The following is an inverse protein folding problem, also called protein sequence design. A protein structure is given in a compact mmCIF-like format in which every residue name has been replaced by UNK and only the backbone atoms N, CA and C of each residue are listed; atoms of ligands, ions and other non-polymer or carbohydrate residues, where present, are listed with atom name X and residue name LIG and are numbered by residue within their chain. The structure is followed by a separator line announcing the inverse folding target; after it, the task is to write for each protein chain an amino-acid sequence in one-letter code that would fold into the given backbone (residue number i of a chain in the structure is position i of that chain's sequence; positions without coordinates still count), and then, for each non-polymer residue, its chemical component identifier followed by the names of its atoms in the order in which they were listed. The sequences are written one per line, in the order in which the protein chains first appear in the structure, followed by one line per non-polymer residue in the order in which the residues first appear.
data_IF_091591388312
#
_entry.id   IF_091591388312
#
_cell.length_a   1.000
_cell.length_b   1.000
_cell.length_c   1.000
_cell.angle_alpha   90.00
_cell.angle_beta   90.00
_cell.angle_gamma   90.00
#
_symmetry.space_group_name_H-M   'P 1'
#
loop_
_entity.id
_entity.type
_entity.pdbx_description
1 polymer ?
#
# COMPACT_ATOMS: atom_id res chain seq x y z
N UNK A 1 10.03 5.75 21.55
CA UNK A 1 8.98 6.87 21.99
C UNK A 1 8.92 8.11 20.54
N UNK A 2 10.38 8.72 20.33
CA UNK A 2 10.42 9.74 19.42
C UNK A 2 9.97 9.35 18.09
N UNK A 3 10.61 8.28 17.59
CA UNK A 3 9.88 7.75 16.30
C UNK A 3 8.23 7.04 16.63
N UNK A 4 7.63 6.96 17.10
CA UNK A 4 6.29 6.49 17.23
C UNK A 4 5.94 7.89 17.11
N UNK A 5 6.19 9.50 17.76
CA UNK A 5 6.07 10.47 18.12
C UNK A 5 6.10 11.12 15.96
N UNK A 6 7.12 11.08 16.03
CA UNK A 6 7.37 11.24 14.55
C UNK A 6 6.49 11.26 13.19
N UNK A 7 6.38 9.62 13.49
CA UNK A 7 5.71 9.02 12.83
C UNK A 7 4.28 9.43 12.69
N UNK A 8 3.35 9.92 13.81
CA UNK A 8 2.20 10.45 14.24
C UNK A 8 2.19 12.02 13.79
N UNK A 9 3.02 12.65 13.54
CA UNK A 9 3.83 13.67 13.09
C UNK A 9 3.53 13.82 11.31
N UNK A 10 4.01 12.62 11.30
CA UNK A 10 4.07 12.51 9.56
C UNK A 10 2.46 11.80 9.25
N UNK A 11 2.15 10.90 9.62
CA UNK A 11 0.48 10.64 9.54
C UNK A 11 -0.33 12.10 9.89
N UNK A 12 -0.15 12.81 10.43
CA UNK A 12 -1.43 13.57 10.79
C UNK A 12 -1.00 14.98 9.72
N UNK A 13 0.07 15.06 8.86
CA UNK A 13 0.45 16.02 7.63
C UNK A 13 -0.34 14.79 6.58
N UNK A 14 -0.16 13.88 6.25
CA UNK A 14 -0.90 12.92 5.25
C UNK A 14 -2.20 13.16 5.76
N UNK A 15 -2.83 13.29 6.64
CA UNK A 15 -4.15 13.26 7.04
C UNK A 15 -4.91 14.96 6.43
N UNK A 16 -3.80 15.64 6.75
CA UNK A 16 -4.37 17.19 6.64
C UNK A 16 -4.64 17.59 4.66
N UNK A 17 -3.86 16.72 4.40
CA UNK A 17 -3.93 16.78 2.70
C UNK A 17 -5.23 15.66 2.66
N UNK A 18 -5.63 14.52 3.21
CA UNK A 18 -6.54 14.43 2.85
C UNK A 18 -8.00 14.94 3.37
N UNK A 19 -7.66 16.03 4.31
CA UNK A 19 -9.05 16.76 4.73
C UNK A 19 -9.12 18.26 3.22
N UNK A 20 -7.66 18.17 2.69
CA UNK A 20 -7.93 19.33 2.00
C UNK A 20 -8.27 18.60 0.48
N UNK A 21 -8.00 17.28 0.06
CA UNK A 21 -8.65 17.09 -0.74
C UNK A 21 -10.07 16.65 -0.74
N UNK A 22 -10.72 16.24 0.44
CA UNK A 22 -12.25 16.66 0.89
C UNK A 22 -12.60 18.21 0.42
N UNK A 23 -12.25 18.58 0.94
CA UNK A 23 -12.81 20.12 1.29
C UNK A 23 -12.58 20.45 -0.63
N UNK A 24 -11.69 20.51 -1.47
CA UNK A 24 -11.61 20.88 -2.67
C UNK A 24 -13.15 20.06 -3.43
N UNK A 25 -13.36 18.87 -3.34
CA UNK A 25 -15.04 18.27 -3.79
C UNK A 25 -16.30 18.76 -3.04
N UNK A 26 -15.94 18.93 -1.21
CA UNK A 26 -17.13 19.57 -0.77
C UNK A 26 -17.38 21.46 -0.95
N UNK A 27 -16.69 22.10 -1.43
CA UNK A 27 -16.58 23.02 -2.23
C UNK A 27 -17.01 23.38 -3.26
N UNK A 28 -17.03 22.58 -4.19
CA UNK A 28 -17.36 21.95 -5.51
C UNK A 28 -16.54 22.59 -6.99
N UNK A 29 -15.21 23.16 -5.96
CA UNK A 29 -14.37 23.54 -7.06
C UNK A 29 -13.58 22.40 -7.53
N UNK A 30 -13.62 21.18 -6.99
CA UNK A 30 -13.32 20.19 -8.02
C UNK A 30 -14.65 19.18 -7.46
N UNK A 31 -15.07 18.03 -8.77
CA UNK A 31 -15.86 16.74 -8.43
C UNK A 31 -15.13 15.47 -8.57
N UNK A 32 -15.81 15.00 -7.30
CA UNK A 32 -15.12 13.59 -7.23
C UNK A 32 -14.18 13.18 -8.72
N UNK A 33 -14.92 13.10 -9.95
CA UNK A 33 -14.22 12.24 -11.04
C UNK A 33 -12.77 12.87 -11.18
N UNK A 34 -12.42 14.22 -10.67
CA UNK A 34 -11.15 14.69 -11.47
C UNK A 34 -10.31 13.86 -10.27
N UNK A 35 -10.29 12.82 -9.43
CA UNK A 35 -9.71 11.92 -8.87
C UNK A 35 -9.06 10.78 -9.59
N UNK A 36 -9.58 10.68 -11.06
CA UNK A 36 -9.46 9.35 -11.92
C UNK A 36 -7.79 9.94 -12.51
N UNK A 37 -8.14 11.51 -12.86
CA UNK A 37 -6.78 12.17 -13.64
C UNK A 37 -6.02 11.89 -12.48
N UNK A 38 -5.65 12.96 -11.41
CA UNK A 38 -4.92 12.70 -10.33
C UNK A 38 -4.27 10.97 -10.21
N UNK A 39 -5.56 9.93 -10.12
CA UNK A 39 -4.79 8.99 -10.15
C UNK A 39 -3.90 8.13 -11.30
N UNK A 40 -4.43 8.37 -12.52
CA UNK A 40 -3.49 8.63 -13.51
C UNK A 40 -2.27 9.13 -13.67
N UNK A 41 -1.71 9.97 -13.44
CA UNK A 41 -0.95 10.61 -13.08
C UNK A 41 0.15 10.17 -11.92
N UNK A 42 -0.81 9.67 -10.71
CA UNK A 42 0.04 9.06 -10.05
C UNK A 42 0.58 7.68 -10.36
N UNK A 43 -0.07 6.48 -11.19
CA UNK A 43 0.14 5.43 -11.16
C UNK A 43 0.99 5.42 -12.55
N UNK A 44 0.89 6.07 -13.41
CA UNK A 44 1.44 6.24 -14.72
C UNK A 44 3.00 7.10 -14.75
N UNK A 45 2.83 7.90 -14.00
CA UNK A 45 4.01 9.22 -14.02
C UNK A 45 4.93 9.03 -12.72
N UNK A 46 4.12 9.57 -11.78
CA UNK A 46 4.48 9.74 -10.17
C UNK A 46 5.66 8.12 -9.65
N UNK A 47 4.33 7.14 -9.63
CA UNK A 47 5.01 5.74 -8.81
C UNK A 47 6.47 5.30 -9.53
N UNK A 48 5.87 5.09 -11.26
CA UNK A 48 7.15 4.80 -11.79
C UNK A 48 8.57 5.57 -11.53
N UNK A 49 8.57 7.03 -11.44
CA UNK A 49 9.48 7.67 -11.35
C UNK A 49 10.39 7.89 -10.13
N UNK A 50 9.24 7.27 -8.68
CA UNK A 50 10.10 6.56 -8.02
C UNK A 50 10.27 5.46 -7.64
N UNK A 51 9.76 4.53 -8.12
CA UNK A 51 10.17 3.10 -8.17
C UNK A 51 11.96 3.62 -9.20
N UNK A 52 12.16 3.78 -9.93
CA UNK A 52 13.43 3.72 -10.70
C UNK A 52 14.25 4.74 -10.17
N UNK A 53 13.96 6.09 -9.64
CA UNK A 53 15.10 6.60 -8.65
C UNK A 53 15.08 5.90 -7.56
N UNK A 54 14.48 5.13 -6.97
CA UNK A 54 14.78 4.58 -5.58
C UNK A 54 15.89 3.27 -5.77
N UNK A 55 15.92 2.73 -7.18
CA UNK A 55 17.12 2.25 -7.56
C UNK A 55 18.33 2.40 -7.95
N UNK A 56 18.46 4.10 -8.02
CA UNK A 56 19.91 4.96 -8.35
C UNK A 56 20.86 5.22 -7.01
N UNK A 57 20.79 3.77 -6.04
CA UNK A 57 21.53 3.40 -4.64
C UNK A 57 23.05 2.55 -5.38
N UNK A 58 24.16 2.31 -4.56
CA UNK A 58 24.80 1.71 -4.87
C UNK A 58 24.81 0.12 -4.09
N UNK A 59 24.61 -0.79 -4.83
CA UNK A 59 24.65 -2.43 -4.68
C UNK A 59 25.49 -2.90 -3.74
N UNK A 60 25.24 -2.46 -2.68
CA UNK A 60 25.97 -3.28 -1.84
C UNK A 60 25.46 -4.79 -0.89
N UNK A 61 26.61 -5.46 -0.11
CA UNK A 61 26.12 -6.79 0.41
C UNK A 61 24.50 -6.63 0.50
N UNK A 62 24.68 -5.25 1.97
CA UNK A 62 23.57 -5.34 2.85
C UNK A 62 22.00 -4.77 2.20
N UNK A 63 22.48 -4.31 1.34
CA UNK A 63 21.67 -3.87 0.67
C UNK A 63 20.56 -4.63 -0.38
N UNK A 64 21.58 -5.69 -1.08
CA UNK A 64 20.99 -6.94 -1.25
C UNK A 64 20.50 -8.07 -0.74
N UNK A 65 20.89 -7.76 0.41
CA UNK A 65 20.56 -8.52 1.33
C UNK A 65 19.22 -8.46 1.89
N UNK A 66 18.83 -6.73 2.14
CA UNK A 66 17.98 -6.46 2.45
C UNK A 66 16.46 -6.84 1.64
N UNK A 67 17.07 -6.74 0.19
CA UNK A 67 16.53 -6.52 -0.52
C UNK A 67 15.85 -8.31 -0.71
N UNK A 68 16.71 -8.71 -0.73
CA UNK A 68 16.19 -10.30 -0.90
C UNK A 68 15.27 -10.99 0.31
N UNK A 69 15.41 -10.05 1.51
CA UNK A 69 14.66 -9.77 2.76
C UNK A 69 13.23 -9.54 2.58
N UNK A 70 13.14 -8.59 1.88
CA UNK A 70 12.02 -7.96 1.86
C UNK A 70 11.34 -8.33 0.59
N UNK A 71 11.59 -8.97 -0.04
CA UNK A 71 10.84 -10.27 -1.05
C UNK A 71 10.36 -11.16 -0.50
N UNK A 72 11.20 -11.97 0.43
CA UNK A 72 10.81 -13.01 1.42
C UNK A 72 9.80 -12.55 2.05
N UNK A 73 9.98 -11.86 2.80
CA UNK A 73 9.02 -11.60 3.64
C UNK A 73 7.52 -11.14 3.45
N UNK A 74 7.59 -10.45 1.83
CA UNK A 74 5.99 -10.16 0.80
C UNK A 74 5.68 -11.60 0.72
N UNK A 75 6.41 -12.11 0.05
CA UNK A 75 5.71 -13.62 -0.34
C UNK A 75 4.96 -13.95 1.23
N UNK A 76 5.95 -14.51 2.29
CA UNK A 76 5.26 -14.59 3.76
C UNK A 76 3.81 -14.46 3.98
N UNK A 77 3.98 -12.88 4.25
CA UNK A 77 3.18 -11.64 4.84
C UNK A 77 1.63 -12.12 3.40
N UNK A 78 1.80 -12.62 2.40
CA UNK A 78 0.84 -12.53 1.58
C UNK A 78 0.01 -13.80 1.39
N UNK A 79 1.00 -14.61 1.67
CA UNK A 79 0.68 -16.39 2.08
C UNK A 79 -0.22 -16.05 3.45
N UNK A 80 0.25 -15.43 4.40
CA UNK A 80 -0.46 -15.19 5.69
C UNK A 80 -1.69 -14.65 5.53
N UNK A 81 -2.02 -13.44 5.09
CA UNK A 81 -3.03 -12.57 4.74
C UNK A 81 -3.93 -13.37 3.52
N UNK A 82 -3.52 -13.69 2.98
CA UNK A 82 -5.04 -14.79 2.05
C UNK A 82 -4.90 -15.97 3.02
N UNK A 83 -4.38 -16.82 3.85
CA UNK A 83 -4.34 -17.65 4.81
C UNK A 83 -5.82 -17.14 5.62
N UNK A 84 -5.45 -15.69 6.75
CA UNK A 84 -6.54 -15.03 7.01
C UNK A 84 -7.48 -15.08 6.55
N UNK A 85 -7.27 -14.57 5.51
CA UNK A 85 -8.67 -13.56 5.37
C UNK A 85 -9.70 -15.24 4.79
N UNK A 86 -9.31 -16.34 4.10
CA UNK A 86 -9.84 -17.40 3.94
C UNK A 86 -10.61 -17.60 5.16
N UNK A 87 -9.25 -17.79 6.22
CA UNK A 87 -10.31 -18.26 7.45
C UNK A 87 -11.56 -17.35 7.97
N UNK A 88 -11.18 -16.10 7.90
CA UNK A 88 -11.71 -14.80 8.19
C UNK A 88 -13.28 -14.77 7.51
N UNK A 89 -13.27 -15.30 5.88
CA UNK A 89 -14.16 -15.27 5.06
C UNK A 89 -15.63 -16.41 5.51
N UNK A 90 -14.90 -17.40 6.00
CA UNK A 90 -15.34 -18.45 6.30
C UNK A 90 -16.87 -18.33 7.75
N UNK A 91 -15.30 -17.87 8.73
CA UNK A 91 -15.89 -17.80 10.46
C UNK A 91 -17.24 -16.32 10.42
N UNK A 92 -16.67 -15.70 9.41
CA UNK A 92 -17.55 -14.20 9.52
C UNK A 92 -18.36 -14.38 8.48
N UNK A 93 -18.62 -15.05 7.44
CA UNK A 93 -19.35 -15.26 6.06
C UNK A 93 -19.44 -13.80 5.27
N UNK A 94 -17.82 -13.49 5.09
CA UNK A 94 -17.56 -12.79 4.50
C UNK A 94 -17.61 -12.36 2.88
N UNK A 95 -18.36 -11.72 2.16
CA UNK A 95 -18.85 -11.65 0.62
C UNK A 95 -17.70 -11.79 0.13
N UNK A 96 -17.39 -11.64 -1.39
CA UNK A 96 -16.02 -11.61 -2.28
C UNK A 96 -15.47 -9.95 -2.07
N UNK A 97 -16.37 -8.96 -1.82
CA UNK A 97 -15.60 -7.58 -1.91
C UNK A 97 -15.02 -7.69 -0.41
N UNK A 98 -15.89 -8.13 0.67
CA UNK A 98 -15.14 -7.92 2.31
C UNK A 98 -13.67 -9.03 2.27
N UNK A 99 -13.79 -10.06 1.65
CA UNK A 99 -12.95 -11.01 1.89
C UNK A 99 -11.59 -10.38 1.04
N UNK A 100 -12.08 -9.44 -0.16
CA UNK A 100 -10.57 -9.47 -0.79
C UNK A 100 -10.27 -7.87 0.02
N UNK A 101 -10.80 -6.92 0.41
CA UNK A 101 -10.45 -5.67 1.04
C UNK A 101 -9.98 -6.41 2.54
N UNK A 102 -9.88 -7.32 2.98
CA UNK A 102 -9.28 -8.23 4.32
C UNK A 102 -8.04 -8.55 4.14
N UNK A 103 -7.84 -8.99 2.52
CA UNK A 103 -6.45 -9.54 2.52
C UNK A 103 -5.72 -8.10 1.70
N UNK A 104 -6.29 -7.86 1.12
CA UNK A 104 -5.39 -6.51 -0.12
C UNK A 104 -5.17 -5.14 0.19
N UNK A 105 -3.91 -5.02 0.57
CA UNK A 105 -3.63 -3.52 1.23
C UNK A 105 -2.94 -2.57 0.17
N UNK A 106 -3.35 -1.15 0.64
CA UNK A 106 -3.01 0.22 0.02
C UNK A 106 -1.49 0.31 -0.36
N UNK A 107 -0.75 -0.52 -0.28
CA UNK A 107 0.57 -0.47 0.06
C UNK A 107 1.29 0.58 -0.83
N UNK A 108 1.14 0.09 -2.49
CA UNK A 108 1.33 1.33 -3.59
C UNK A 108 1.55 2.57 -3.18
N UNK A 109 0.09 2.69 -2.85
CA UNK A 109 -0.13 4.53 -3.09
C UNK A 109 0.22 4.68 -1.22
N UNK A 110 0.29 4.37 0.00
CA UNK A 110 0.12 4.78 1.14
C UNK A 110 1.99 4.25 1.38
N UNK A 111 1.96 3.51 1.25
CA UNK A 111 3.64 2.80 2.01
C UNK A 111 4.92 3.62 1.59
N UNK A 112 5.13 4.21 0.14
CA UNK A 112 6.09 4.67 -0.82
C UNK A 112 6.32 6.13 0.30
N UNK A 113 5.09 6.79 0.15
CA UNK A 113 5.15 8.50 0.63
C UNK A 113 5.63 7.75 1.92
N UNK A 114 5.44 7.04 3.28
CA UNK A 114 5.53 6.94 4.44
C UNK A 114 6.79 6.74 4.72
N UNK A 115 7.41 5.38 4.22
CA UNK A 115 8.73 5.47 3.87
C UNK A 115 9.52 6.49 3.71
N UNK A 116 9.33 7.22 2.56
CA UNK A 116 10.52 8.05 1.73
C UNK A 116 10.27 9.36 3.04
N UNK A 117 8.97 9.42 3.65
CA UNK A 117 9.22 10.48 4.84
C UNK A 117 9.52 10.38 6.17
N UNK A 118 9.84 9.00 6.57
CA UNK A 118 10.19 8.76 7.36
C UNK A 118 11.67 8.47 7.56
N UNK A 119 11.51 7.35 6.91
CA UNK A 119 13.19 6.70 6.25
C UNK A 119 14.20 7.60 5.68
N UNK A 120 13.30 8.14 4.75
CA UNK A 120 13.87 8.61 3.89
C UNK A 120 14.25 8.05 1.96
N UNK A 121 14.68 8.61 1.13
CA UNK A 121 14.22 7.58 0.00
C UNK A 121 14.85 6.60 -0.33
N UNK A 122 16.07 6.35 0.39
CA UNK A 122 17.09 5.25 0.25
C UNK A 122 16.64 3.97 0.84
N UNK A 123 14.84 4.05 1.67
CA UNK A 123 14.82 2.73 2.08
C UNK A 123 13.58 2.55 1.29
N UNK A 124 12.96 3.28 -0.03
CA UNK A 124 12.18 3.01 -0.59
C UNK A 124 12.28 1.81 -1.77
N UNK A 125 13.37 1.53 -1.85
CA UNK A 125 13.74 0.06 -2.25
C UNK A 125 13.58 -1.33 -1.88
N UNK A 126 12.80 -1.23 -0.49
CA UNK A 126 12.24 -2.07 0.16
C UNK A 126 11.19 -2.47 0.28
N UNK A 127 10.02 -1.48 -0.53
CA UNK A 127 8.84 -1.46 -0.67
C UNK A 127 8.71 -2.02 -2.08
N UNK A 128 9.29 -2.53 -2.83
CA UNK A 128 9.61 -2.85 -4.15
C UNK A 128 8.83 -4.35 -4.18
N UNK A 129 10.06 -4.62 -3.33
CA UNK A 129 9.39 -6.71 -2.84
C UNK A 129 8.00 -6.79 -2.56
N UNK A 130 7.09 -5.90 -1.40
CA UNK A 130 5.98 -6.12 -1.44
C UNK A 130 4.93 -5.35 -2.81
N UNK A 131 5.24 -4.52 -3.13
CA UNK A 131 4.79 -4.22 -4.17
C UNK A 131 4.46 -5.16 -5.49
N UNK A 132 5.76 -5.80 -5.79
CA UNK A 132 5.79 -6.92 -6.92
C UNK A 132 4.96 -7.91 -6.73
N UNK A 133 5.09 -8.43 -5.09
CA UNK A 133 4.22 -9.76 -4.96
C UNK A 133 3.13 -9.12 -4.67
N UNK A 134 2.17 -8.23 -4.25
CA UNK A 134 1.20 -7.60 -4.18
C UNK A 134 0.61 -7.50 -5.57
N UNK A 135 1.34 -6.75 -6.68
CA UNK A 135 0.99 -6.80 -8.22
C UNK A 135 0.49 -7.98 -8.89
N UNK A 136 1.72 -8.64 -9.04
CA UNK A 136 1.27 -10.48 -9.26
C UNK A 136 0.03 -11.06 -8.70
N UNK A 137 0.37 -11.08 -7.50
CA UNK A 137 -2.01 -11.32 -6.78
C UNK A 137 -2.88 -10.71 -7.18
N UNK A 138 -2.58 -8.95 -7.48
CA UNK A 138 -3.90 -8.40 -8.06
C UNK A 138 -4.21 -9.28 -9.30
N UNK A 139 -3.28 -9.25 -10.24
CA UNK A 139 -3.73 -9.80 -11.96
C UNK A 139 -3.76 -11.20 -11.62
N UNK A 140 -3.89 -12.17 -10.46
CA UNK A 140 -3.92 -13.73 -10.14
C UNK A 140 -4.93 -13.99 -9.42
N UNK A 141 -4.94 -13.83 -8.08
CA UNK A 141 -5.61 -14.09 -7.29
C UNK A 141 -6.94 -13.29 -6.94
N UNK A 142 -6.47 -11.68 -7.07
CA UNK A 142 -7.67 -10.75 -6.76
C UNK A 142 -8.62 -11.28 -8.01
N UNK A 143 -8.01 -10.98 -9.45
CA UNK A 143 -9.07 -11.48 -10.70
C UNK A 143 -9.89 -12.60 -10.48
N UNK A 144 -9.47 -13.82 -9.71
CA UNK A 144 -9.85 -14.35 -9.77
C UNK A 144 -11.44 -14.95 -8.76
N UNK A 145 -10.93 -13.88 -7.79
CA UNK A 145 -11.81 -13.48 -6.58
C UNK A 145 -12.92 -12.90 -6.87
N UNK A 146 -12.62 -11.78 -8.15
CA UNK A 146 -13.94 -10.98 -9.10
C UNK A 146 -14.45 -11.41 -9.69
N UNK A 147 -14.11 -12.28 -10.67
CA UNK A 147 -14.44 -13.00 -11.68
C UNK A 147 -15.10 -14.04 -12.31
N UNK A 148 -14.44 -14.55 -10.82
CA UNK A 148 -14.60 -16.31 -11.18
C UNK A 148 -13.44 -16.70 -11.86
N UNK A 149 -13.76 -17.85 -12.37
CA UNK A 149 -12.65 -19.19 -13.54
C UNK A 149 -12.47 -18.10 -14.51
N UNK A 150 -11.52 -17.78 -15.08
CA UNK A 150 -11.06 -16.98 -16.42
C UNK A 150 -9.63 -16.90 -16.65
N UNK A 151 -9.10 -16.64 -18.00
CA UNK A 151 -7.49 -16.42 -18.50
C UNK A 151 -6.94 -15.55 -17.61
N UNK A 152 -5.82 -16.48 -16.86
CA UNK A 152 -4.76 -15.46 -16.65
C UNK A 152 -4.28 -14.23 -17.21
N UNK A 153 -4.10 -13.05 -16.77
CA UNK A 153 -4.25 -11.92 -17.63
C UNK A 153 -2.34 -11.90 -17.30
N UNK A 154 -1.84 -12.59 -17.80
CA UNK A 154 -0.09 -12.61 -17.82
C UNK A 154 0.61 -11.34 -18.71
N UNK A 155 -0.15 -11.32 -19.73
CA UNK A 155 -0.01 -9.55 -20.77
C UNK A 155 0.06 -8.63 -19.85
N UNK A 156 -1.23 -8.31 -19.13
CA UNK A 156 -1.67 -7.15 -18.23
C UNK A 156 -0.51 -7.13 -17.23
N UNK A 157 -0.35 -8.37 -16.61
CA UNK A 157 1.02 -8.36 -15.61
C UNK A 157 2.24 -7.76 -16.01
N UNK A 158 2.57 -8.11 -17.32
CA UNK A 158 3.93 -8.09 -17.26
C UNK A 158 4.05 -6.80 -18.20
N UNK A 159 2.98 -5.82 -18.56
CA UNK A 159 2.73 -5.08 -19.19
C UNK A 159 2.24 -3.52 -18.38
N UNK A 160 1.97 -3.97 -16.77
CA UNK A 160 1.98 -2.82 -15.79
C UNK A 160 3.40 -2.10 -15.89
N UNK A 161 3.08 -0.67 -16.04
CA UNK A 161 4.22 0.01 -15.90
C UNK A 161 5.04 0.50 -14.22
N UNK A 162 4.17 -0.32 -13.34
CA UNK A 162 5.24 -0.58 -12.35
C UNK A 162 5.83 -1.11 -12.40
N UNK A 163 5.24 -2.66 -12.61
CA UNK A 163 6.01 -3.79 -13.01
C UNK A 163 7.49 -3.17 -13.55
N UNK A 164 7.18 -3.14 -15.06
CA UNK A 164 8.22 -2.97 -15.74
C UNK A 164 9.29 -1.50 -14.94
N UNK A 165 8.65 -0.48 -14.46
CA UNK A 165 9.65 0.24 -13.91
C UNK A 165 10.24 -0.19 -12.51
N UNK A 166 10.20 -1.57 -11.84
CA UNK A 166 10.81 -2.09 -10.97
C UNK A 166 11.90 -2.83 -12.24
N UNK A 167 11.59 -3.46 -12.58
CA UNK A 167 12.44 -4.46 -13.69
C UNK A 167 13.56 -3.22 -14.41
N UNK A 168 13.39 -2.23 -14.96
CA UNK A 168 14.18 -1.43 -15.14
C UNK A 168 14.84 -0.66 -13.98
N UNK A 169 14.80 -0.83 -12.68
CA UNK A 169 15.51 -0.05 -12.00
C UNK A 169 16.43 -1.24 -11.06
N UNK A 170 15.81 -2.46 -10.74
CA UNK A 170 16.45 -3.49 -10.81
C UNK A 170 17.67 -4.50 -11.62
N UNK A 171 17.21 -4.10 -13.19
CA UNK A 171 18.00 -4.11 -13.89
C UNK A 171 19.47 -3.06 -14.06
N UNK A 172 18.99 -1.93 -13.74
CA UNK A 172 19.93 -0.61 -13.84
C UNK A 172 20.46 -0.92 -12.25
N UNK A 173 20.09 -0.96 -11.23
CA UNK A 173 21.03 -1.15 -9.89
C UNK A 173 21.98 -2.78 -10.14
N UNK A 174 21.39 -3.62 -10.56
CA UNK A 174 21.96 -5.06 -10.91
C UNK A 174 23.00 -4.61 -11.34
N UNK A 175 23.36 -3.79 -12.56
CA UNK A 175 24.62 -3.36 -13.70
C UNK A 175 25.25 -2.38 -13.23
N UNK A 176 24.72 -1.21 -12.26
CA UNK A 176 25.00 0.20 -11.88
C UNK A 176 25.21 1.01 -12.90
N UNK A 177 24.02 0.84 -13.21
CA UNK A 177 23.81 1.88 -14.36
C UNK A 177 23.14 3.16 -13.94
N UNK A 178 24.18 4.24 -13.69
CA UNK A 178 23.45 5.35 -13.29
C UNK A 178 22.89 6.31 -14.21
N UNK A 179 22.08 6.95 -13.52
CA UNK A 179 21.22 8.02 -14.55
C UNK A 179 21.84 9.03 -14.58
N UNK A 180 22.16 9.68 -15.91
CA UNK A 180 22.59 11.42 -15.81
C UNK A 180 21.76 11.81 -14.60
N UNK A 181 22.61 13.11 -13.82
CA UNK A 181 21.84 13.67 -12.67
C UNK A 181 20.68 14.73 -13.01
N UNK A 182 20.76 14.76 -14.18
CA UNK A 182 19.33 15.91 -14.32
C UNK A 182 18.12 15.07 -14.33
N UNK A 183 18.33 13.57 -14.89
CA UNK A 183 17.36 12.84 -15.16
C UNK A 183 17.14 12.79 -13.56
N UNK A 184 18.10 11.78 -12.96
CA UNK A 184 17.57 11.37 -11.87
C UNK A 184 16.89 12.18 -10.54
N UNK A 185 17.72 13.77 -10.84
CA UNK A 185 16.67 14.50 -10.07
C UNK A 185 15.24 14.82 -10.61
N UNK A 186 15.45 14.53 -11.52
CA UNK A 186 13.97 14.99 -12.59
C UNK A 186 13.12 13.85 -11.53
N UNK A 187 13.19 12.56 -12.17
CA UNK A 187 12.68 11.50 -11.60
C UNK A 187 12.61 11.58 -9.55
N UNK A 188 13.58 12.40 -9.19
CA UNK A 188 13.11 12.41 -7.35
C UNK A 188 12.10 13.51 -7.37
N UNK A 189 12.16 14.67 -8.02
CA UNK A 189 11.56 15.69 -8.20
C UNK A 189 10.12 15.23 -8.17
N UNK A 190 9.40 14.72 -9.25
CA UNK A 190 8.33 14.31 -9.77
C UNK A 190 7.92 12.95 -8.27
N UNK A 191 8.92 12.32 -8.16
CA UNK A 191 8.76 10.75 -7.25
C UNK A 191 8.02 11.79 -5.48
N UNK A 192 8.97 12.59 -5.85
CA UNK A 192 7.91 13.27 -3.75
C UNK A 192 6.82 14.21 -4.17
N UNK A 193 5.87 13.85 -4.96
CA UNK A 193 4.89 14.17 -5.63
C UNK A 193 4.00 12.96 -4.77
N UNK A 194 4.50 12.11 -5.27
CA UNK A 194 3.82 10.69 -4.62
C UNK A 194 2.66 10.77 -3.43
N UNK A 195 3.19 11.16 -2.25
CA UNK A 195 2.56 11.29 -1.18
C UNK A 195 1.44 12.39 -1.39
N UNK A 196 1.62 13.56 -1.57
CA UNK A 196 0.41 15.08 -2.06
C UNK A 196 -0.45 14.27 -2.83
N UNK A 197 0.02 14.08 -3.84
CA UNK A 197 -1.20 13.56 -4.83
C UNK A 197 -2.00 12.61 -4.51
N UNK A 198 -1.39 10.66 -4.16
CA UNK A 198 -2.29 9.82 -3.50
C UNK A 198 -3.23 10.19 -2.56
N UNK A 199 -2.75 11.34 -1.16
CA UNK A 199 -3.87 11.15 0.30
C UNK A 199 -4.64 12.33 -0.71
N UNK A 200 -4.48 13.36 -1.49
CA UNK A 200 -5.56 14.32 -2.16
C UNK A 200 -6.28 13.69 -2.91
N UNK A 201 -5.72 12.31 -3.61
CA UNK A 201 -6.89 11.30 -4.20
C UNK A 201 -7.71 10.56 -2.83
N UNK A 202 -7.35 9.94 -2.17
CA UNK A 202 -8.39 9.65 -0.91
C UNK A 202 -9.06 10.54 -0.39
N UNK A 203 -8.84 11.62 -0.04
CA UNK A 203 -10.06 12.62 -0.02
C UNK A 203 -11.10 13.08 -1.22
N UNK A 204 -10.75 13.09 -2.21
CA UNK A 204 -11.40 13.89 -3.08
C UNK A 204 -12.47 12.05 -3.39
N UNK A 205 -11.97 10.73 -3.21
CA UNK A 205 -12.90 9.83 -2.98
C UNK A 205 -14.02 9.92 -1.93
N UNK A 206 -13.22 9.97 -0.37
CA UNK A 206 -13.68 9.55 0.34
C UNK A 206 -15.16 10.56 0.67
N UNK A 207 -14.98 12.12 -0.07
CA UNK A 207 -16.04 13.50 0.00
C UNK A 207 -16.83 13.17 -1.03
N UNK A 208 -17.33 11.70 -1.63
CA UNK A 208 -17.72 11.88 -2.55
C UNK A 208 -18.71 10.30 -2.03
N UNK A 209 -18.48 9.86 -0.93
CA UNK A 209 -19.45 8.37 0.17
C UNK A 209 -20.72 9.05 0.62
N UNK A 210 -21.59 8.31 0.49
CA UNK A 210 -22.16 8.49 1.29
C UNK A 210 -22.28 8.20 2.38
N UNK A 211 -21.87 8.98 3.59
CA UNK A 211 -21.15 8.90 4.92
C UNK A 211 -22.68 8.42 5.69
N UNK A 212 -23.96 8.60 5.63
CA UNK A 212 -24.80 8.46 6.19
C UNK A 212 -25.30 6.97 6.10
N UNK A 213 -24.91 6.88 4.92
CA UNK A 213 -25.48 4.65 4.99
C UNK A 213 -23.79 4.01 5.43
N UNK A 214 -22.71 5.17 5.16
CA UNK A 214 -21.66 3.86 5.69
C UNK A 214 -21.42 3.66 7.12
N UNK A 215 -21.68 4.28 7.60
CA UNK A 215 -21.79 4.79 9.40
C UNK A 215 -22.44 4.28 10.11
N UNK A 216 -23.89 3.59 9.22
CA UNK A 216 -24.58 3.07 10.11
C UNK A 216 -24.46 0.86 9.58
N UNK A 217 -23.14 0.78 8.79
CA UNK A 217 -22.99 -0.65 8.16
C UNK A 217 -22.51 -1.38 9.03
N UNK A 218 -22.44 -2.04 10.04
CA UNK A 218 -21.68 -3.14 10.98
C UNK A 218 -20.43 -3.86 10.28
N UNK A 219 -21.18 -4.24 8.71
CA UNK A 219 -20.28 -5.42 8.11
C UNK A 219 -18.60 -4.58 7.23
N UNK A 220 -19.08 -3.27 7.52
CA UNK A 220 -17.92 -2.56 7.01
C UNK A 220 -16.69 -2.27 8.17
N UNK A 221 -17.55 -2.06 9.32
CA UNK A 221 -16.57 -1.97 10.37
C UNK A 221 -15.86 -3.33 10.92
N UNK A 222 -16.87 -4.42 10.82
CA UNK A 222 -15.83 -5.63 10.76
C UNK A 222 -14.91 -6.05 9.71
N UNK A 223 -14.90 -5.01 8.81
CA UNK A 223 -14.16 -5.67 7.81
C UNK A 223 -12.65 -4.49 8.12
N UNK A 224 -13.07 -3.33 8.37
CA UNK A 224 -12.21 -2.40 9.28
C UNK A 224 -11.65 -3.09 10.21
N UNK A 225 -12.15 -3.64 11.38
CA UNK A 225 -11.46 -3.77 12.52
C UNK A 225 -10.74 -5.14 12.07
N UNK A 226 -10.80 -6.30 11.34
CA UNK A 226 -10.46 -7.17 10.85
C UNK A 226 -9.04 -7.13 10.11
N UNK A 227 -9.03 -5.98 9.13
CA UNK A 227 -8.15 -4.87 8.38
C UNK A 227 -7.39 -4.61 9.33
N UNK A 228 -7.50 -4.16 9.84
CA UNK A 228 -6.65 -2.72 10.86
C UNK A 228 -6.39 -3.26 12.18
N UNK A 229 -6.49 -4.19 12.63
CA UNK A 229 -6.46 -4.39 13.98
C UNK A 229 -6.16 -5.86 13.99
N UNK A 230 -7.20 -6.79 13.81
CA UNK A 230 -6.73 -8.15 14.26
C UNK A 230 -5.89 -8.73 13.27
N UNK A 231 -5.74 -8.94 11.96
CA UNK A 231 -4.84 -9.21 11.10
C UNK A 231 -3.12 -8.33 11.33
N UNK A 232 -2.99 -6.99 11.33
CA UNK A 232 -1.60 -6.59 12.24
C UNK A 232 -1.65 -7.00 13.02
N UNK A 233 -2.44 -7.34 14.40
CA UNK A 233 -2.06 -8.20 15.56
C UNK A 233 -1.18 -9.52 15.76
N UNK A 234 -1.96 -10.07 14.51
CA UNK A 234 -1.31 -11.83 14.11
C UNK A 234 -0.12 -12.00 13.66
N UNK A 235 0.38 -10.89 12.61
CA UNK A 235 1.04 -10.53 12.14
C UNK A 235 2.14 -10.34 12.74
N UNK A 236 2.00 -8.60 14.03
CA UNK A 236 2.84 -8.65 14.77
C UNK A 236 3.97 -9.80 15.63
N UNK A 237 3.26 -10.51 16.40
CA UNK A 237 2.87 -11.92 16.84
C UNK A 237 3.91 -13.19 16.31
N UNK A 238 3.50 -12.84 14.72
CA UNK A 238 4.11 -13.76 13.90
C UNK A 238 5.93 -13.34 13.70
N UNK A 239 5.92 -12.17 13.75
CA UNK A 239 7.41 -11.42 13.25
C UNK A 239 7.87 -11.44 15.00
N UNK A 240 7.22 -11.31 16.18
CA UNK A 240 8.12 -11.66 17.37
C UNK A 240 8.55 -12.87 17.47
N UNK A 241 7.82 -13.78 17.42
CA UNK A 241 8.15 -14.96 17.47
C UNK A 241 9.22 -15.84 16.39
N UNK A 242 8.97 -15.38 15.02
CA UNK A 242 10.37 -16.00 14.06
C UNK A 242 11.62 -15.27 14.31
N UNK A 243 11.52 -13.92 15.23
CA UNK A 243 12.78 -13.51 15.39
C UNK A 243 13.37 -12.87 14.26
N UNK A 244 12.90 -12.45 13.02
CA UNK A 244 12.99 -12.46 11.81
C UNK A 244 13.60 -10.54 11.50
N UNK A 245 13.24 -10.02 12.48
CA UNK A 245 14.06 -8.74 12.68
C UNK A 245 15.16 -8.59 13.61
N UNK A 246 15.57 -9.39 13.68
CA UNK A 246 16.92 -9.98 14.63
C UNK A 246 18.00 -10.60 13.40
N UNK A 247 17.77 -10.50 12.56
CA UNK A 247 18.80 -11.80 11.52
C UNK A 247 20.15 -10.48 11.25
N UNK A 248 20.28 -9.57 11.57
CA UNK A 248 21.45 -8.54 11.53
C UNK A 248 21.20 -7.92 10.19
N UNK A 249 22.59 -6.91 10.19
CA UNK A 249 22.09 -5.95 9.11
C UNK A 249 20.98 -4.72 8.96
N UNK A 250 20.32 -4.58 7.88
CA UNK A 250 19.20 -3.77 8.01
C UNK A 250 17.76 -4.35 8.30
N UNK A 251 17.88 -5.61 8.79
CA UNK A 251 16.27 -6.66 8.86
C UNK A 251 15.53 -5.69 10.11
N UNK A 252 16.25 -5.60 10.55
CA UNK A 252 14.63 -4.46 11.86
C UNK A 252 14.15 -3.67 10.64
N UNK A 253 14.89 -2.30 10.35
CA UNK A 253 14.08 -1.89 9.44
C UNK A 253 13.19 -2.06 8.00
N UNK A 254 13.78 -3.61 7.16
CA UNK A 254 13.16 -4.04 6.41
C UNK A 254 11.82 -4.82 6.95
N UNK A 255 11.65 -5.26 7.90
CA UNK A 255 10.65 -5.75 8.81
C UNK A 255 9.80 -4.91 8.93
N UNK A 256 10.12 -3.76 9.66
CA UNK A 256 9.07 -3.08 9.80
C UNK A 256 8.76 -2.19 8.76
N UNK A 257 9.32 -1.82 7.58
CA UNK A 257 8.86 -1.26 6.02
C UNK A 257 7.27 -2.70 5.62
N UNK A 258 8.05 -3.35 5.45
CA UNK A 258 7.58 -4.61 5.59
C UNK A 258 5.70 -4.86 6.10
N UNK A 259 6.10 -4.49 7.51
CA UNK A 259 5.02 -4.83 8.35
C UNK A 259 4.14 -3.70 7.81
N UNK A 260 4.45 -2.34 7.93
CA UNK A 260 3.88 -1.15 7.61
C UNK A 260 2.82 -1.36 6.02
N UNK A 261 3.53 -2.35 5.17
CA UNK A 261 2.57 -2.35 3.84
C UNK A 261 1.67 -3.22 4.21
N UNK A 262 1.50 -3.93 5.53
CA UNK A 262 0.09 -5.14 5.89
C UNK A 262 -0.75 -4.27 6.80
N UNK A 263 -0.51 -2.81 7.73
CA UNK A 263 -1.14 -2.44 8.39
C UNK A 263 -1.08 -1.35 7.54
N UNK A 264 -1.59 -0.88 6.10
CA UNK A 264 -2.12 0.05 5.04
C UNK A 264 -3.62 -0.42 5.08
N UNK A 265 -4.38 0.46 4.74
CA UNK A 265 -5.81 0.24 4.63
C UNK A 265 -5.73 -1.11 3.57
N UNK A 266 -7.34 -1.02 3.17
CA UNK A 266 -7.83 -1.91 2.34
C UNK A 266 -7.23 -1.40 0.78
N UNK A 267 -6.98 -1.72 -0.43
CA UNK A 267 -6.61 -1.63 -1.77
C UNK A 267 -7.59 -0.82 -2.33
N UNK A 268 -7.29 0.28 -2.98
CA UNK A 268 -7.85 1.40 -3.48
C UNK A 268 -7.99 0.30 -5.13
N UNK A 269 -6.97 -0.26 -5.09
CA UNK A 269 -7.10 -1.12 -6.57
C UNK A 269 -8.57 -2.32 -6.41
N UNK A 270 -8.62 -2.84 -5.14
CA UNK A 270 -10.02 -3.76 -5.04
C UNK A 270 -11.15 -2.99 -5.16
N UNK A 271 -11.41 -1.45 -5.21
CA UNK A 271 -12.75 -0.56 -5.98
C UNK A 271 -12.11 -0.89 -7.61
N UNK A 272 -11.53 -0.27 -7.86
CA UNK A 272 -11.45 -0.27 -9.15
C UNK A 272 -11.58 -1.43 -9.98
N UNK A 273 -10.86 -2.70 -9.67
CA UNK A 273 -11.27 -4.09 -10.11
C UNK A 273 -12.74 -4.07 -9.84
N UNK A 274 -13.51 -4.02 -8.63
CA UNK A 274 -15.03 -4.14 -8.45
C UNK A 274 -15.68 -3.09 -9.91
N UNK A 275 -15.37 -2.30 -9.93
CA UNK A 275 -15.58 -1.25 -11.20
C UNK A 275 -15.52 -1.68 -12.54
N UNK A 276 -14.63 -2.65 -12.80
CA UNK A 276 -14.49 -2.74 -14.11
C UNK A 276 -14.82 -4.44 -14.14
N UNK A 277 -15.01 -5.03 -13.15
CA UNK A 277 -15.74 -6.66 -13.21
C UNK A 277 -17.25 -6.72 -12.69
N UNK A 278 -17.99 -5.63 -12.90
CA UNK A 278 -19.16 -5.44 -12.39
C UNK A 278 -19.60 -5.89 -11.20
N UNK A 279 -18.95 -5.93 -10.25
CA UNK A 279 -18.69 -5.82 -9.06
C UNK A 279 -19.55 -4.61 -8.07
N UNK A 280 -19.63 -4.92 -6.75
CA UNK A 280 -20.83 -3.22 -6.56
C UNK A 280 -19.69 -2.55 -6.26
N UNK A 281 -19.03 -1.83 -6.79
CA UNK A 281 -17.96 -0.64 -6.46
C UNK A 281 -18.21 0.28 -5.76
N UNK A 282 -19.68 0.81 -5.05
CA UNK A 282 -19.94 1.36 -4.15
C UNK A 282 -19.52 0.62 -2.80
N UNK A 283 -19.69 -0.58 -2.46
CA UNK A 283 -19.67 -1.02 -1.04
C UNK A 283 -18.11 -0.91 -0.98
N UNK A 284 -16.88 -1.47 -1.70
CA UNK A 284 -15.49 -1.82 -2.22
C UNK A 284 -15.20 0.36 -1.86
N UNK A 285 -15.89 1.00 -2.40
CA UNK A 285 -15.15 2.39 -1.62
C UNK A 285 -15.69 2.99 -0.65
N UNK A 286 -16.81 2.44 -0.23
CA UNK A 286 -17.30 2.45 1.52
C UNK A 286 -16.14 1.42 2.16
N UNK A 287 -15.79 0.42 2.08
CA UNK A 287 -14.85 -0.04 3.07
C UNK A 287 -13.40 0.95 2.76
N UNK A 288 -12.78 0.93 1.46
CA UNK A 288 -11.52 1.81 1.26
C UNK A 288 -11.87 2.96 1.78
N UNK A 289 -12.51 3.93 1.50
CA UNK A 289 -12.60 4.61 2.43
C UNK A 289 -12.37 5.25 3.89
N UNK A 290 -13.41 3.89 4.24
CA UNK A 290 -13.57 3.96 5.84
C UNK A 290 -12.21 3.09 6.76
N UNK A 291 -11.75 2.35 6.00
CA UNK A 291 -10.30 2.14 6.46
C UNK A 291 -8.88 2.73 6.22
N UNK A 292 -9.30 3.53 5.32
CA UNK A 292 -7.73 4.90 5.11
C UNK A 292 -8.61 5.65 5.96
N UNK A 293 -9.43 5.74 6.16
CA UNK A 293 -9.56 7.01 7.45
C UNK A 293 -9.17 6.63 8.93
N UNK A 294 -9.72 5.16 9.40
CA UNK A 294 -9.33 4.95 10.45
C UNK A 294 -7.68 4.35 10.50
N UNK A 295 -7.15 4.17 9.60
CA UNK A 295 -6.14 3.94 9.70
C UNK A 295 -4.74 5.11 10.05
N UNK A 296 -5.74 6.11 9.80
CA UNK A 296 -4.60 7.69 10.28
C UNK A 296 -4.51 7.29 12.24
N UNK A 297 -5.41 6.79 12.72
CA UNK A 297 -5.42 6.00 14.25
C UNK A 297 -4.45 5.10 14.07
N UNK A 298 -5.39 4.06 13.86
CA UNK A 298 -4.56 2.88 13.97
C UNK A 298 -3.08 2.19 13.88
N UNK A 299 -2.95 2.96 12.55
CA UNK A 299 -0.88 2.80 12.07
C UNK A 299 -0.31 3.08 13.01
N UNK A 300 -0.59 4.10 13.57
CA UNK A 300 0.36 4.64 14.48
C UNK A 300 0.61 3.93 15.91
N UNK A 301 -1.01 3.31 16.10
CA UNK A 301 -0.83 2.43 17.66
C UNK A 301 0.13 0.92 16.93
N UNK A 302 -0.45 0.54 15.73
CA UNK A 302 0.04 -0.51 15.34
C UNK A 302 1.93 -0.56 15.62
N UNK A 303 2.50 0.68 14.82
CA UNK A 303 3.79 0.58 15.03
C UNK A 303 4.33 1.18 16.13
N UNK A 304 3.98 1.68 17.31
CA UNK A 304 4.10 1.84 18.83
C UNK A 304 3.65 0.34 19.00
N UNK A 305 3.02 -0.20 18.81
CA UNK A 305 3.05 -1.76 19.21
C UNK A 305 4.10 -2.87 18.73
N UNK A 306 4.60 -2.37 17.48
CA UNK A 306 5.41 -2.89 16.95
C UNK A 306 6.83 -2.59 17.98
N UNK A 307 7.48 -1.83 17.66
CA UNK A 307 8.37 -0.90 18.95
C UNK A 307 8.38 -1.57 20.23
N UNK A 308 7.35 -1.46 20.77
CA UNK A 308 7.19 -2.14 22.33
C UNK A 308 7.30 -3.59 22.01
N UNK A 309 7.49 -4.91 21.12
CA UNK A 309 7.36 -5.80 20.64
C UNK A 309 8.19 -6.52 20.34
N UNK A 310 8.86 -5.84 19.51
CA UNK A 310 9.85 -6.12 18.54
C UNK A 310 11.06 -5.45 18.70
#
# INVERSE_FOLDING_TARGET
METALLLAGKITELTLIVLMGMALVKSKLLNSEHSRTLSVIALYLISPSVMIHAFQIENTPDIIDGLKLSVALAVVFHILLIALGRLFKTLFKLDTLEHAATVYTNSGNLIIPLVMSIFGPQWVIYTSGFIIVQMFLFWTHLRLLLCGRGNLAWKTVLTNINILSIFIGVFMFAFQIKLPHIIDNTLATIGGMIGPVAMLVAGMLIASLPLKEIVLSKRIYLVAFLRLILIPLILLVFVKISGIAHLGGHSDTVVLISFLATVSPAASTVTQMAMVYGQNARKASAIYGITTLLCVITMPLMIALYQAMV
#
